data_IF_898426881549
#
_entry.id   IF_898426881549
#
_cell.length_a   1.000
_cell.length_b   1.000
_cell.length_c   1.000
_cell.angle_alpha   90.00
_cell.angle_beta   90.00
_cell.angle_gamma   90.00
#
_symmetry.space_group_name_H-M   'P 1'
#
loop_
_entity.id
_entity.type
_entity.pdbx_description
1 polymer ?
#
# COMPACT_ATOMS: atom_id res chain seq x y z
N UNK A 1 14.00 -4.62 20.69
CA UNK A 1 13.92 -5.63 19.31
C UNK A 1 12.37 -4.86 18.71
N UNK A 2 11.61 -5.13 19.56
CA UNK A 2 10.13 -4.83 18.95
C UNK A 2 10.05 -3.72 17.75
N UNK A 3 10.47 -2.24 18.31
CA UNK A 3 10.58 -1.08 17.56
C UNK A 3 11.40 -1.42 16.32
N UNK A 4 12.34 -1.97 16.13
CA UNK A 4 12.84 -2.23 14.90
C UNK A 4 12.23 -3.18 13.75
N UNK A 5 11.87 -4.20 14.32
CA UNK A 5 11.04 -5.18 13.38
C UNK A 5 9.41 -4.68 13.29
N UNK A 6 8.84 -3.48 14.78
CA UNK A 6 7.65 -3.05 13.48
C UNK A 6 8.13 -1.69 12.34
N UNK A 7 9.13 -1.39 12.61
CA UNK A 7 9.72 -0.31 11.55
C UNK A 7 9.56 -0.91 10.47
N UNK A 8 10.61 -2.13 10.24
CA UNK A 8 11.06 -2.37 9.69
C UNK A 8 9.98 -3.04 8.74
N UNK A 9 8.63 -3.81 9.12
CA UNK A 9 7.52 -3.54 8.76
C UNK A 9 6.61 -2.90 8.17
N UNK A 10 6.71 -2.06 8.41
CA UNK A 10 6.04 -0.63 8.32
C UNK A 10 6.67 -0.41 6.68
N UNK A 11 8.07 -0.46 6.70
CA UNK A 11 8.89 0.07 5.72
C UNK A 11 8.34 -1.01 4.22
N UNK A 12 8.38 -2.02 4.67
CA UNK A 12 8.00 -3.11 3.90
C UNK A 12 6.39 -3.01 2.86
N UNK A 13 5.78 -2.46 3.93
CA UNK A 13 4.40 -2.48 3.62
C UNK A 13 4.12 -0.90 2.62
N UNK A 14 5.25 0.35 3.31
CA UNK A 14 5.22 1.18 2.11
C UNK A 14 5.99 0.92 1.29
N UNK A 15 7.02 0.10 0.80
CA UNK A 15 7.21 -0.16 -0.44
C UNK A 15 6.30 -1.05 -1.66
N UNK A 16 5.98 -2.06 -0.93
CA UNK A 16 4.44 -2.78 -1.93
C UNK A 16 3.51 -1.87 -1.82
N UNK A 17 2.79 -0.97 -1.41
CA UNK A 17 1.83 0.25 -1.39
C UNK A 17 2.74 1.04 -2.86
N UNK A 18 3.83 1.20 -2.36
CA UNK A 18 4.20 2.41 -3.51
C UNK A 18 4.61 1.41 -5.01
N UNK A 19 5.03 0.04 -4.85
CA UNK A 19 5.27 -0.57 -6.11
C UNK A 19 3.34 -1.11 -6.71
N UNK A 20 3.06 -1.68 -6.09
CA UNK A 20 1.25 -1.54 -6.11
C UNK A 20 0.64 -0.31 -7.25
N UNK A 21 1.20 0.92 -6.50
CA UNK A 21 0.45 2.23 -6.94
C UNK A 21 1.08 2.66 -8.17
N UNK A 22 2.37 2.27 -8.43
CA UNK A 22 3.30 2.52 -9.72
C UNK A 22 2.90 1.70 -10.66
N UNK A 23 2.83 0.10 -10.52
CA UNK A 23 1.84 -0.83 -11.46
C UNK A 23 0.46 0.22 -11.66
N UNK A 24 -0.55 -0.05 -10.63
CA UNK A 24 -2.42 0.11 -11.47
C UNK A 24 -1.91 2.10 -12.50
N UNK A 25 -1.02 2.58 -11.98
CA UNK A 25 -0.74 3.75 -12.37
C UNK A 25 -0.28 3.69 -14.30
N UNK A 26 0.86 2.26 -14.35
CA UNK A 26 1.40 1.63 -15.49
C UNK A 26 0.05 1.33 -16.42
N UNK A 27 -0.21 0.27 -15.41
CA UNK A 27 -1.84 -0.37 -15.91
C UNK A 27 -2.50 0.98 -16.73
N UNK A 28 -2.43 1.53 -16.31
CA UNK A 28 -3.72 2.78 -16.44
C UNK A 28 -3.52 3.42 -18.27
N UNK A 29 -1.92 3.57 -17.91
CA UNK A 29 -1.35 4.58 -18.90
C UNK A 29 -1.46 3.64 -20.08
N UNK A 30 -1.18 2.37 -20.30
CA UNK A 30 -1.00 1.07 -21.04
C UNK A 30 -2.72 1.04 -21.67
N UNK A 31 -3.66 1.36 -20.75
CA UNK A 31 -5.02 1.45 -21.27
C UNK A 31 -5.34 2.71 -21.79
N UNK A 32 -4.70 3.16 -21.97
CA UNK A 32 -4.69 4.70 -22.65
C UNK A 32 -5.37 5.88 -21.75
N UNK A 33 -5.71 5.66 -19.99
CA UNK A 33 -6.00 6.89 -19.38
C UNK A 33 -5.35 8.25 -19.59
N UNK A 34 -5.79 9.33 -19.61
CA UNK A 34 -5.25 10.65 -19.45
C UNK A 34 -4.50 10.28 -17.71
N UNK A 35 -3.12 11.30 -17.66
CA UNK A 35 -3.00 11.45 -16.51
C UNK A 35 -3.26 11.83 -15.48
N UNK A 36 -4.20 12.58 -15.18
CA UNK A 36 -5.34 12.64 -14.06
C UNK A 36 -5.97 11.18 -13.49
N UNK A 37 -6.56 10.48 -14.92
CA UNK A 37 -7.41 9.17 -14.49
C UNK A 37 -6.21 8.32 -14.07
N UNK A 38 -4.41 7.97 -14.55
CA UNK A 38 -3.98 6.97 -14.02
C UNK A 38 -3.54 7.85 -12.61
N UNK A 39 -3.18 8.78 -12.37
CA UNK A 39 -2.99 9.17 -11.03
C UNK A 39 -4.35 9.01 -9.81
N UNK A 40 -5.17 8.88 -10.06
CA UNK A 40 -6.78 8.62 -8.99
C UNK A 40 -6.48 7.34 -9.05
N UNK A 41 -6.06 6.46 -9.73
CA UNK A 41 -6.17 4.87 -9.79
C UNK A 41 -4.90 4.74 -9.08
N UNK A 42 -3.76 5.28 -9.39
CA UNK A 42 -2.67 4.85 -8.60
C UNK A 42 -2.64 5.16 -6.89
N UNK A 43 -3.45 5.86 -6.64
CA UNK A 43 -3.47 6.99 -5.31
C UNK A 43 -4.67 5.87 -4.54
N UNK A 44 -5.63 5.70 -5.96
CA UNK A 44 -6.56 4.25 -4.87
C UNK A 44 -5.88 3.40 -4.26
N UNK A 45 -5.23 2.84 -5.57
CA UNK A 45 -4.32 1.32 -5.15
C UNK A 45 -3.54 1.41 -3.79
N UNK A 46 -2.90 2.46 -3.53
CA UNK A 46 -2.06 2.71 -2.66
C UNK A 46 -2.95 2.81 -1.50
N UNK A 47 -3.60 3.71 -1.43
CA UNK A 47 -4.51 3.89 -0.02
C UNK A 47 -5.60 2.31 0.10
N UNK A 48 -5.60 1.68 -0.70
CA UNK A 48 -6.04 0.41 -0.30
C UNK A 48 -5.21 -1.32 0.10
N UNK A 49 -3.79 -0.72 -0.13
CA UNK A 49 -2.84 -1.49 0.37
C UNK A 49 -3.00 -1.27 1.88
N UNK A 50 -2.37 0.08 2.13
CA UNK A 50 -2.58 1.07 3.49
C UNK A 50 -4.00 0.40 4.56
N UNK A 51 -4.93 0.75 3.62
CA UNK A 51 -6.29 0.02 4.57
C UNK A 51 -5.99 -1.43 5.12
N UNK A 52 -5.64 -2.10 4.10
CA UNK A 52 -5.12 -3.71 4.36
C UNK A 52 -4.36 -3.67 5.60
N UNK A 53 -3.40 -2.98 5.40
CA UNK A 53 -2.21 -3.13 6.51
C UNK A 53 -2.80 -2.80 7.52
N UNK A 54 -3.50 -1.29 7.75
CA UNK A 54 -4.17 -0.90 9.18
C UNK A 54 -5.14 -2.44 9.70
N UNK A 55 -5.70 -3.31 8.79
CA UNK A 55 -7.03 -3.80 9.06
C UNK A 55 -6.12 -5.13 9.18
N UNK A 56 -4.81 -5.34 8.86
CA UNK A 56 -4.13 -7.10 9.62
C UNK A 56 -3.31 -6.45 11.20
N UNK A 57 -3.03 -5.18 10.73
CA UNK A 57 -2.10 -4.68 12.66
C UNK A 57 -3.30 -4.92 13.16
N UNK A 58 -4.48 -4.56 12.69
CA UNK A 58 -5.82 -4.67 13.96
C UNK A 58 -6.53 -5.97 14.11
N UNK A 59 -6.36 -6.97 13.29
CA UNK A 59 -6.53 -8.33 13.37
C UNK A 59 -5.43 -9.16 14.59
N UNK A 60 -4.25 -8.87 14.43
CA UNK A 60 -2.76 -9.03 15.17
C UNK A 60 -2.91 -8.73 16.94
N UNK A 61 -3.40 -7.19 17.11
CA UNK A 61 -3.61 -6.83 18.22
C UNK A 61 -3.79 -7.83 19.45
N UNK A 62 -4.26 -8.67 18.88
CA UNK A 62 -4.79 -9.48 19.93
C UNK A 62 -3.77 -10.33 20.73
N UNK A 63 -3.22 -10.88 19.36
CA UNK A 63 -1.76 -11.49 20.23
C UNK A 63 -0.42 -11.41 20.41
N UNK A 64 -0.75 -10.24 20.83
CA UNK A 64 0.66 -9.39 21.32
C UNK A 64 0.42 -8.63 22.92
N UNK A 65 -0.49 -8.86 23.04
CA UNK A 65 -1.03 -9.31 24.85
C UNK A 65 -0.46 -10.35 25.65
#
# INVERSE_FOLDING_TARGET
MTVAIVLLAGAVVLVVALLSATGAGVLARIDGETWPTACTRAAGTFAAVLALAAAVTAALSPFFT
#
